data_IF_941523780812
#
_entry.id   IF_941523780812
#
_cell.length_a   1.000
_cell.length_b   1.000
_cell.length_c   1.000
_cell.angle_alpha   90.00
_cell.angle_beta   90.00
_cell.angle_gamma   90.00
#
_symmetry.space_group_name_H-M   'P 1'
#
loop_
_entity.id
_entity.type
_entity.pdbx_description
1 polymer ?
#
# COMPACT_ATOMS: atom_id res chain seq x y z
N UNK A 1 -1.32 -2.29 7.01
CA UNK A 1 -2.08 -2.53 8.52
C UNK A 1 -2.97 -1.56 8.62
N UNK A 2 -3.78 -1.32 9.21
CA UNK A 2 -4.49 -0.16 9.72
C UNK A 2 -4.07 1.27 9.46
N UNK A 3 -4.29 2.30 8.82
CA UNK A 3 -3.33 3.55 8.46
C UNK A 3 -3.51 4.42 10.24
N UNK A 4 -3.94 4.28 11.07
CA UNK A 4 -3.89 4.50 12.67
C UNK A 4 -2.47 4.01 13.11
N UNK A 5 -2.42 2.36 12.30
CA UNK A 5 -1.02 1.72 13.24
C UNK A 5 0.65 2.67 12.35
N UNK A 6 0.32 2.55 11.14
CA UNK A 6 1.56 3.80 10.17
C UNK A 6 2.04 4.87 10.77
N UNK A 7 0.33 5.37 11.81
CA UNK A 7 0.95 7.11 12.22
C UNK A 7 1.34 7.16 13.42
N UNK A 8 1.26 5.63 14.27
CA UNK A 8 2.20 5.39 15.52
C UNK A 8 3.22 5.06 15.27
N UNK A 9 3.46 3.95 14.40
CA UNK A 9 4.49 3.38 14.30
C UNK A 9 5.74 4.05 13.70
N UNK A 10 5.38 5.52 12.84
CA UNK A 10 5.92 5.93 11.83
C UNK A 10 6.34 7.18 13.44
N UNK A 11 5.18 7.34 14.04
CA UNK A 11 5.72 9.00 14.68
C UNK A 11 6.68 7.74 15.88
N UNK A 12 6.35 6.88 16.16
CA UNK A 12 7.64 6.23 17.13
C UNK A 12 8.59 6.04 16.58
N UNK A 13 8.87 5.69 15.50
CA UNK A 13 9.97 5.74 14.52
C UNK A 13 11.26 6.87 14.68
N UNK A 14 10.33 7.88 14.32
CA UNK A 14 10.95 9.23 13.91
C UNK A 14 11.37 9.86 15.22
N UNK A 15 10.64 9.42 16.73
CA UNK A 15 11.18 9.66 17.56
C UNK A 15 12.76 9.50 18.20
N UNK A 16 12.42 7.78 18.10
CA UNK A 16 13.80 7.09 18.33
C UNK A 16 14.98 7.51 17.17
N UNK A 17 14.81 7.97 15.61
CA UNK A 17 15.60 8.27 15.00
C UNK A 17 16.13 9.64 15.80
N UNK A 18 15.09 11.00 16.14
CA UNK A 18 15.33 11.92 16.82
C UNK A 18 16.51 11.71 17.89
N UNK A 19 15.86 10.85 18.69
CA UNK A 19 16.69 10.19 19.88
C UNK A 19 18.17 9.90 19.67
N UNK A 20 18.20 8.99 18.70
CA UNK A 20 19.34 8.56 18.64
C UNK A 20 21.21 9.21 17.55
N UNK A 21 20.32 10.38 17.21
CA UNK A 21 21.02 11.14 16.28
C UNK A 21 21.04 12.82 16.40
N UNK A 22 21.70 13.51 17.26
CA UNK A 22 22.23 15.19 17.22
C UNK A 22 22.02 15.57 15.67
N UNK A 23 22.02 14.91 14.59
CA UNK A 23 22.52 15.52 13.34
C UNK A 23 21.96 15.33 11.96
N UNK A 24 20.21 14.43 12.91
CA UNK A 24 19.40 14.44 12.00
C UNK A 24 18.73 16.23 12.54
N UNK A 25 18.09 16.74 11.04
CA UNK A 25 17.37 17.72 11.53
C UNK A 25 16.02 17.22 11.25
N UNK A 26 15.30 18.02 12.16
CA UNK A 26 13.56 17.71 12.36
C UNK A 26 12.82 17.89 10.93
N UNK A 27 13.10 18.42 10.28
CA UNK A 27 12.56 18.47 8.74
C UNK A 27 12.86 17.71 8.12
N UNK A 28 13.54 16.66 8.34
CA UNK A 28 14.76 15.14 7.05
C UNK A 28 13.34 13.81 8.00
N UNK A 29 12.95 13.97 9.64
CA UNK A 29 12.18 13.70 10.42
C UNK A 29 10.77 13.73 9.57
N UNK A 30 10.22 14.99 9.65
CA UNK A 30 8.67 15.12 8.39
C UNK A 30 8.77 14.92 7.67
N UNK A 31 9.62 14.28 6.95
CA UNK A 31 9.66 13.81 5.09
C UNK A 31 9.42 12.33 6.21
N UNK A 32 10.06 12.07 6.63
CA UNK A 32 10.23 10.51 6.80
C UNK A 32 8.61 9.92 7.18
N UNK A 33 8.54 10.80 8.33
CA UNK A 33 7.06 10.42 9.05
C UNK A 33 6.21 11.11 8.16
N UNK A 34 5.79 11.74 6.74
CA UNK A 34 4.58 11.81 6.25
C UNK A 34 5.01 10.54 5.13
N UNK A 35 5.82 10.52 4.90
CA UNK A 35 6.00 9.38 3.45
C UNK A 35 5.61 8.18 4.04
N UNK A 36 6.02 7.22 5.66
CA UNK A 36 5.53 6.26 5.99
C UNK A 36 4.28 6.43 5.66
N UNK A 37 3.24 7.50 5.95
CA UNK A 37 1.63 7.46 6.10
C UNK A 37 1.04 7.39 4.33
N UNK A 38 2.02 8.82 3.08
CA UNK A 38 1.59 9.19 2.37
C UNK A 38 1.48 7.88 1.36
N UNK A 39 2.43 6.85 1.70
CA UNK A 39 2.29 5.72 0.54
C UNK A 39 1.24 5.10 0.59
N UNK A 40 0.27 4.97 1.47
CA UNK A 40 -1.38 4.55 1.35
C UNK A 40 -1.92 5.14 0.44
N UNK A 41 -1.90 6.21 0.13
CA UNK A 41 -3.01 7.21 -0.99
C UNK A 41 -2.73 5.66 -1.87
N UNK A 42 -1.99 5.19 -2.42
CA UNK A 42 -2.22 3.78 -3.54
C UNK A 42 -3.26 3.29 -3.62
N UNK A 43 -3.90 3.22 -1.90
CA UNK A 43 -4.79 2.50 -1.58
C UNK A 43 -6.12 2.88 -1.93
N UNK A 44 -6.43 4.24 -2.13
CA UNK A 44 -7.19 5.22 -1.85
C UNK A 44 -7.67 5.28 -3.84
N UNK A 45 -6.20 5.51 -4.47
CA UNK A 45 -6.18 5.31 -5.81
C UNK A 45 -7.09 4.23 -6.59
N UNK A 46 -6.63 2.90 -5.85
CA UNK A 46 -7.07 1.45 -6.37
C UNK A 46 -8.37 1.43 -5.75
N UNK A 47 -9.00 2.16 -5.08
CA UNK A 47 -10.89 2.28 -4.65
C UNK A 47 -11.25 2.98 -5.72
N UNK A 48 -11.19 4.17 -6.05
CA UNK A 48 -11.17 4.98 -6.88
C UNK A 48 -11.66 4.15 -8.78
N UNK A 49 -10.44 3.84 -8.75
CA UNK A 49 -10.03 3.01 -9.78
C UNK A 49 -11.34 1.53 -10.03
N UNK A 50 -11.38 0.84 -8.84
CA UNK A 50 -12.15 -0.56 -8.80
C UNK A 50 -13.89 0.26 -9.11
N UNK A 51 -13.83 1.49 -8.10
CA UNK A 51 -15.23 1.48 -8.56
C UNK A 51 -15.63 3.00 -9.53
N UNK A 52 -14.74 2.93 -10.70
CA UNK A 52 -15.22 3.58 -11.86
C UNK A 52 -14.91 4.92 -11.95
N UNK A 53 -14.34 6.09 -10.71
CA UNK A 53 -14.49 7.24 -10.31
C UNK A 53 -15.77 7.50 -10.49
N UNK A 54 -16.47 6.86 -9.68
CA UNK A 54 -18.44 6.89 -8.87
C UNK A 54 -18.63 7.45 -7.71
N UNK A 55 -17.00 7.02 -6.88
CA UNK A 55 -17.20 7.26 -5.49
C UNK A 55 -16.14 8.07 -4.88
N UNK A 56 -15.96 9.21 -4.57
CA UNK A 56 -14.37 9.49 -3.60
C UNK A 56 -14.26 9.52 -2.44
N UNK A 57 -15.75 9.10 -1.25
CA UNK A 57 -15.51 8.88 -0.39
C UNK A 57 -14.58 7.83 0.49
N UNK A 58 -13.67 8.78 1.41
CA UNK A 58 -12.48 7.89 2.02
C UNK A 58 -13.20 7.12 2.85
N UNK A 59 -14.44 7.24 3.57
CA UNK A 59 -14.96 6.17 4.37
C UNK A 59 -15.38 5.04 3.42
N UNK A 60 -16.15 4.91 2.51
CA UNK A 60 -16.23 3.93 2.10
C UNK A 60 -14.90 3.17 1.21
N UNK A 61 -14.13 3.69 0.76
CA UNK A 61 -12.34 3.72 0.65
C UNK A 61 -11.82 2.83 2.05
N UNK A 62 -12.05 2.82 3.44
CA UNK A 62 -12.24 2.21 4.18
C UNK A 62 -12.79 0.96 4.31
N UNK A 63 -13.95 0.97 4.34
CA UNK A 63 -15.41 -0.18 4.37
C UNK A 63 -14.42 -1.09 2.91
N UNK A 64 -14.12 -0.53 2.04
CA UNK A 64 -13.74 -1.34 0.66
C UNK A 64 -12.54 -2.35 1.26
N UNK A 65 -11.32 -1.91 1.64
CA UNK A 65 -10.08 -2.27 1.78
C UNK A 65 -10.19 -3.72 3.08
N UNK A 66 -11.44 -2.70 4.06
CA UNK A 66 -11.53 -3.60 5.34
C UNK A 66 -12.14 -5.02 4.85
N UNK A 67 -13.06 -5.11 3.65
CA UNK A 67 -13.72 -6.05 2.51
C UNK A 67 -13.10 -6.78 2.45
N UNK A 68 -11.89 -6.46 1.51
CA UNK A 68 -10.96 -7.11 0.34
C UNK A 68 -10.20 -7.97 2.04
N UNK A 69 -9.59 -6.78 2.86
CA UNK A 69 -8.82 -8.02 3.77
C UNK A 69 -9.86 -8.91 4.25
N UNK A 70 -10.77 -8.96 4.47
CA UNK A 70 -11.84 -10.22 5.23
C UNK A 70 -11.56 -11.08 4.17
N UNK A 71 -11.81 -10.75 2.69
CA UNK A 71 -11.35 -11.71 1.49
C UNK A 71 -10.26 -11.99 1.11
N UNK A 72 -9.35 -11.80 2.09
CA UNK A 72 -7.30 -11.87 1.39
C UNK A 72 -7.33 -13.93 1.52
N UNK A 73 -8.19 -14.85 1.69
CA UNK A 73 -8.68 -16.47 1.70
C UNK A 73 -8.71 -16.53 0.43
N UNK A 74 -9.36 -15.91 -0.59
CA UNK A 74 -9.98 -15.99 -1.57
C UNK A 74 -8.73 -16.73 -2.71
N UNK A 75 -9.01 -17.55 -3.26
CA UNK A 75 -8.28 -17.62 -4.36
C UNK A 75 -7.87 -17.05 -5.53
N UNK A 76 -9.11 -16.32 -5.64
CA UNK A 76 -8.65 -15.14 -6.66
C UNK A 76 -8.35 -13.59 -5.98
N UNK A 77 -7.98 -13.87 -4.93
CA UNK A 77 -7.39 -12.23 -4.09
C UNK A 77 -6.27 -12.67 -4.18
N UNK A 78 -5.86 -11.37 -5.23
CA UNK A 78 -4.07 -11.08 -5.65
C UNK A 78 -4.42 -9.21 -5.61
N UNK A 79 -3.26 -9.09 -4.80
CA UNK A 79 -3.67 -7.25 -4.61
C UNK A 79 -1.79 -6.74 -5.06
N UNK A 80 -2.18 -5.73 -5.80
CA UNK A 80 -1.05 -4.77 -6.39
C UNK A 80 -1.27 -3.41 -5.56
N UNK A 81 -0.19 -2.46 -4.74
CA UNK A 81 -0.51 -1.58 -4.16
C UNK A 81 0.98 -0.84 -5.04
N UNK A 82 0.71 0.17 -6.06
CA UNK A 82 1.80 0.95 -6.89
C UNK A 82 2.99 1.70 -6.30
N UNK A 83 2.97 2.32 -5.20
CA UNK A 83 4.27 2.55 -4.14
C UNK A 83 4.21 1.66 -3.66
N UNK A 84 4.05 0.42 -3.41
CA UNK A 84 4.80 -0.91 -2.53
C UNK A 84 5.75 -1.61 -3.41
N UNK A 85 5.83 -1.39 -4.88
CA UNK A 85 6.33 -2.05 -5.75
C UNK A 85 7.70 -1.83 -5.75
N UNK A 86 8.53 -2.80 -6.27
CA UNK A 86 10.11 -2.61 -6.43
C UNK A 86 10.41 -1.57 -7.80
N UNK A 87 9.08 -1.54 -8.52
CA UNK A 87 9.48 -0.45 -9.52
C UNK A 87 9.34 0.60 -9.16
N UNK A 88 8.58 0.74 -7.98
CA UNK A 88 8.07 2.46 -7.30
C UNK A 88 8.99 2.70 -6.66
N UNK A 89 9.67 1.91 -5.64
CA UNK A 89 11.01 1.71 -4.91
C UNK A 89 12.07 1.95 -5.77
N UNK A 90 12.19 0.75 -6.88
CA UNK A 90 13.69 1.23 -7.52
C UNK A 90 13.47 2.98 -7.95
N UNK A 91 12.54 3.58 -8.79
CA UNK A 91 12.49 4.79 -9.39
C UNK A 91 13.03 5.87 -8.38
N UNK A 92 12.02 5.76 -7.30
CA UNK A 92 12.27 6.68 -6.03
C UNK A 92 13.88 6.73 -5.77
N UNK A 93 14.09 5.65 -5.19
CA UNK A 93 15.83 5.51 -5.10
C UNK A 93 17.04 6.11 -6.23
N UNK A 94 16.47 5.42 -7.75
CA UNK A 94 16.53 5.84 -8.80
C UNK A 94 17.26 7.75 -8.47
N UNK A 95 16.11 8.61 -8.34
CA UNK A 95 16.05 9.95 -8.26
C UNK A 95 16.55 10.58 -7.59
N UNK A 96 16.61 9.81 -6.15
CA UNK A 96 17.32 9.72 -4.74
C UNK A 96 18.88 10.11 -5.14
N UNK A 97 19.24 9.15 -5.73
CA UNK A 97 20.57 8.68 -5.80
C UNK A 97 21.35 9.86 -6.92
N UNK A 98 20.31 10.33 -8.41
CA UNK A 98 20.81 10.87 -9.16
C UNK A 98 21.00 12.14 -8.56
N UNK A 99 19.71 12.61 -7.46
CA UNK A 99 19.82 14.23 -7.33
C UNK A 99 20.45 14.26 -5.67
N UNK A 100 20.63 13.24 -5.29
CA UNK A 100 21.39 13.56 -4.11
C UNK A 100 20.64 14.22 -2.81
N UNK A 101 19.66 14.59 -3.24
CA UNK A 101 18.31 15.11 -2.48
C UNK A 101 17.99 14.62 -1.01
N UNK A 102 18.51 14.96 0.23
CA UNK A 102 18.41 14.57 1.44
C UNK A 102 17.04 14.50 1.49
N UNK A 103 16.17 15.24 1.52
CA UNK A 103 14.70 15.29 1.23
C UNK A 103 14.09 13.57 0.82
N UNK A 104 14.42 13.38 -0.74
CA UNK A 104 14.28 12.18 -0.96
C UNK A 104 14.99 10.90 -0.35
N UNK A 105 16.16 11.13 -0.30
CA UNK A 105 16.40 10.10 0.69
C UNK A 105 15.55 9.58 1.92
N UNK A 106 15.01 10.31 2.56
CA UNK A 106 14.28 10.44 3.96
C UNK A 106 12.68 10.25 3.87
N UNK A 107 12.30 10.27 2.68
CA UNK A 107 11.15 10.07 1.58
C UNK A 107 11.36 8.63 1.34
N UNK A 108 11.96 7.89 0.90
CA UNK A 108 12.67 6.29 0.47
C UNK A 108 12.40 5.45 0.90
N UNK A 109 13.07 6.16 2.71
CA UNK A 109 13.53 5.18 3.74
C UNK A 109 11.85 5.46 4.66
N UNK A 110 10.92 6.39 4.19
CA UNK A 110 9.89 6.41 5.22
C UNK A 110 8.92 5.40 4.22
N UNK A 111 9.27 5.06 3.20
CA UNK A 111 8.32 4.67 2.35
C UNK A 111 8.64 2.73 2.41
N UNK A 112 10.41 2.40 2.60
CA UNK A 112 11.02 1.37 3.16
C UNK A 112 9.90 0.57 4.53
N UNK A 113 10.26 1.75 5.28
CA UNK A 113 10.17 1.42 6.69
C UNK A 113 8.67 1.10 6.53
N UNK A 114 7.34 1.52 5.98
CA UNK A 114 6.34 1.46 5.93
C UNK A 114 6.20 -0.22 4.76
N UNK A 115 6.78 -0.47 3.98
CA UNK A 115 6.69 -1.72 3.14
C UNK A 115 6.99 -2.35 4.10
N UNK A 116 8.10 -2.26 4.89
CA UNK A 116 8.70 -3.54 5.94
C UNK A 116 7.57 -3.51 7.15
N UNK A 117 6.67 -2.71 7.62
CA UNK A 117 6.00 -3.25 8.80
C UNK A 117 4.64 -3.74 7.89
N UNK A 118 4.43 -3.61 6.69
CA UNK A 118 3.34 -3.92 6.20
C UNK A 118 3.26 -5.68 5.59
N UNK A 119 4.80 -5.61 5.11
CA UNK A 119 5.61 -7.35 5.10
C UNK A 119 5.77 -8.18 6.16
N UNK A 120 6.08 -7.34 7.39
CA UNK A 120 5.54 -8.00 8.49
C UNK A 120 4.50 -8.65 9.03
N UNK A 121 3.69 -7.71 8.63
CA UNK A 121 1.78 -7.84 9.48
C UNK A 121 1.47 -9.02 8.36
N UNK A 122 2.05 -9.42 6.94
CA UNK A 122 1.39 -10.55 6.26
C UNK A 122 1.97 -11.78 6.50
N UNK A 123 3.59 -11.26 6.61
CA UNK A 123 4.43 -12.62 7.34
C UNK A 123 3.38 -13.35 8.74
N UNK A 124 3.00 -12.05 9.81
CA UNK A 124 2.51 -12.92 10.60
C UNK A 124 1.24 -13.34 10.87
N UNK A 125 0.77 -12.88 9.58
CA UNK A 125 -1.07 -13.45 8.99
C UNK A 125 -0.38 -14.86 7.73
N UNK A 126 0.54 -14.99 7.94
CA UNK A 126 0.86 -16.22 7.35
C UNK A 126 0.51 -16.05 5.96
N UNK A 127 0.46 -14.93 5.37
CA UNK A 127 0.26 -14.67 3.96
C UNK A 127 0.98 -13.61 3.02
N UNK A 128 2.06 -13.93 3.10
CA UNK A 128 2.71 -13.12 2.72
C UNK A 128 2.57 -13.16 0.59
N UNK A 129 2.45 -13.76 0.43
CA UNK A 129 2.54 -14.24 -1.06
C UNK A 129 0.81 -13.48 -1.53
N UNK A 130 0.19 -13.12 -0.48
CA UNK A 130 -1.07 -12.19 -1.47
C UNK A 130 -1.15 -10.89 -2.20
N UNK A 131 -0.07 -10.57 -2.06
CA UNK A 131 0.94 -9.45 -2.39
C UNK A 131 1.69 -9.48 -3.56
N UNK A 132 1.78 -8.90 -4.82
CA UNK A 132 2.47 -9.13 -5.64
C UNK A 132 3.21 -7.80 -5.15
N UNK A 133 4.54 -7.95 -5.33
CA UNK A 133 6.08 -6.75 -4.64
C UNK A 133 6.30 -6.26 -6.73
N UNK A 134 5.73 -7.21 -7.41
CA UNK A 134 6.13 -6.04 -8.98
C UNK A 134 4.88 -6.24 -9.85
N UNK A 135 4.98 -4.95 -10.61
CA UNK A 135 3.54 -5.01 -11.39
C UNK A 135 3.86 -5.96 -12.74
N UNK A 136 4.87 -6.85 -12.90
CA UNK A 136 4.80 -7.49 -14.06
C UNK A 136 4.45 -9.04 -13.11
N UNK A 137 5.31 -9.33 -11.87
CA UNK A 137 4.72 -10.40 -11.18
C UNK A 137 3.28 -10.24 -11.19
N UNK A 138 2.33 -9.42 -11.00
CA UNK A 138 0.86 -9.14 -11.00
C UNK A 138 0.30 -9.31 -12.01
N UNK A 139 0.55 -8.92 -12.97
CA UNK A 139 0.39 -8.92 -14.42
C UNK A 139 0.12 -10.95 -14.60
N UNK A 140 1.36 -11.24 -14.48
CA UNK A 140 1.59 -12.47 -14.65
C UNK A 140 0.31 -13.39 -14.04
N UNK A 141 0.35 -13.00 -12.51
CA UNK A 141 -0.84 -13.89 -11.72
C UNK A 141 -1.70 -13.55 -11.75
N UNK A 142 -2.49 -12.39 -12.41
CA UNK A 142 -3.62 -12.42 -12.89
C UNK A 142 -3.98 -13.17 -14.22
N UNK A 143 -3.49 -13.74 -14.98
CA UNK A 143 -3.47 -14.05 -16.30
C UNK A 143 -3.62 -15.18 -15.98
N UNK A 144 -2.91 -15.91 -14.65
CA UNK A 144 -2.97 -17.27 -14.43
C UNK A 144 -3.68 -17.75 -13.81
N UNK A 145 -4.65 -17.00 -12.63
CA UNK A 145 -5.83 -17.21 -12.30
C UNK A 145 -6.84 -17.00 -13.16
N UNK A 146 -6.99 -16.09 -14.04
CA UNK A 146 -7.84 -16.35 -15.28
C UNK A 146 -8.09 -17.09 -16.03
N UNK A 147 -6.81 -17.76 -16.48
CA UNK A 147 -6.92 -19.23 -17.25
C UNK A 147 -7.25 -20.84 -16.24
N UNK A 148 -7.68 -19.89 -15.00
CA UNK A 148 -7.60 -21.37 -13.81
C UNK A 148 -9.40 -21.12 -13.44
N UNK A 149 -10.29 -19.92 -14.59
CA UNK A 149 -11.27 -19.68 -14.54
C UNK A 149 -11.71 -18.78 -12.66
N UNK A 150 -10.93 -18.41 -12.15
CA UNK A 150 -10.54 -17.21 -11.19
C UNK A 150 -10.89 -16.07 -11.50
N UNK A 151 -12.20 -15.34 -11.00
CA UNK A 151 -12.49 -13.80 -11.08
C UNK A 151 -11.51 -12.95 -10.66
N UNK A 152 -10.40 -12.56 -10.96
CA UNK A 152 -9.60 -11.48 -9.90
C UNK A 152 -10.28 -10.39 -10.28
N UNK A 153 -10.86 -9.85 -11.37
CA UNK A 153 -11.42 -8.36 -11.20
C UNK A 153 -12.87 -8.37 -10.52
N UNK A 154 -13.62 -9.24 -10.66
CA UNK A 154 -14.97 -9.22 -10.12
C UNK A 154 -14.81 -9.16 -8.85
N UNK A 155 -13.71 -9.73 -7.87
CA UNK A 155 -13.96 -9.70 -6.99
C UNK A 155 -13.45 -8.25 -6.20
N UNK A 156 -12.80 -7.66 -6.57
CA UNK A 156 -12.56 -5.66 -6.49
C UNK A 156 -13.89 -5.82 -6.71
N UNK A 157 -14.37 -5.68 -8.04
CA UNK A 157 -15.50 -4.80 -8.59
C UNK A 157 -16.94 -4.94 -7.52
N UNK A 158 -16.89 -6.22 -7.05
CA UNK A 158 -17.95 -6.36 -6.11
C UNK A 158 -17.96 -5.71 -4.94
N UNK A 159 -16.38 -6.05 -4.61
CA UNK A 159 -16.36 -5.17 -2.78
C UNK A 159 -16.88 -3.91 -3.16
N UNK A 160 -16.49 -3.03 -4.37
CA UNK A 160 -16.49 -1.68 -4.23
C UNK A 160 -18.21 -1.17 -4.80
N UNK A 161 -18.99 -1.85 -5.32
CA UNK A 161 -20.58 -2.23 -5.52
C UNK A 161 -21.30 -2.14 -4.08
N UNK A 162 -20.35 -3.35 -3.49
CA UNK A 162 -21.17 -3.69 -1.70
C UNK A 162 -21.04 -2.28 -1.04
N UNK A 163 -19.57 -1.76 -0.78
CA UNK A 163 -19.75 -0.35 0.01
C UNK A 163 -20.30 0.63 -0.27
N UNK A 164 -20.95 0.60 -1.68
CA UNK A 164 -21.71 1.78 -2.07
C UNK A 164 -23.30 1.59 -2.21
N UNK A 165 -23.98 0.34 -2.01
CA UNK A 165 -24.87 0.08 -1.58
C UNK A 165 -25.94 -0.09 -2.96
N UNK A 166 -24.77 -0.40 -3.92
CA UNK A 166 -25.26 -1.35 -5.51
C UNK A 166 -25.28 -3.04 -4.96
N UNK A 167 -25.70 -3.82 -4.15
CA UNK A 167 -25.96 -5.04 -4.58
C UNK A 167 -26.97 -4.76 -5.46
N UNK A 168 -26.65 -5.54 -6.87
CA UNK A 168 -27.94 -5.86 -7.61
C UNK A 168 -28.83 -6.81 -7.63
N UNK A 169 -30.43 -5.98 -7.75
CA UNK A 169 -31.38 -6.66 -7.74
C UNK A 169 -31.32 -7.70 -9.11
#
# INVERSE_FOLDING_TARGET
MRPRDHVILGTAASAALYSLSDYIAIQNLIYFWLATILIDIDHYLDYIYNNKFTDYSFKRMMRYHGLLYNRRFDPAFINLSIFHSVESMGALGAVTLYTGSTALLYIWWGFLFHIALDTIKLVYDGKPSIRSNTAVGYILRVKRLNKQGLDTKGLYTRAANEVRGNCGS
#
